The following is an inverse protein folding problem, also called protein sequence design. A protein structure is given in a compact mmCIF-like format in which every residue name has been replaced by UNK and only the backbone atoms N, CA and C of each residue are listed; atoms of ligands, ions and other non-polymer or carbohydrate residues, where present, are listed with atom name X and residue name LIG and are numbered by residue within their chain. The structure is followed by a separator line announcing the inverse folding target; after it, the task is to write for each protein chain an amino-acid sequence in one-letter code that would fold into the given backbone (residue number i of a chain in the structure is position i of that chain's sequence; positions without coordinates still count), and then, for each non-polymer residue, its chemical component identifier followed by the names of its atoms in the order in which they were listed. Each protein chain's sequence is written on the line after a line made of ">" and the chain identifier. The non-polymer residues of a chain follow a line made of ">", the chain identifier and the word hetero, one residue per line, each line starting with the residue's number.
data_IF_573136603793
#
_entry.id   IF_573136603793
#
_cell.length_a   1.000
_cell.length_b   1.000
_cell.length_c   1.000
_cell.angle_alpha   90.00
_cell.angle_beta   90.00
_cell.angle_gamma   90.00
#
_symmetry.space_group_name_H-M   'P 1'
#
loop_
_entity.id
_entity.type
_entity.pdbx_description
1 polymer ?
#
# COMPACT_ATOMS: atom_id res chain seq x y z
N UNK A 1 -2.01 5.77 -14.52
CA UNK A 1 -3.28 4.72 -14.28
C UNK A 1 -2.60 4.10 -13.14
N UNK A 2 -3.24 3.76 -12.17
CA UNK A 2 -2.72 2.65 -11.10
C UNK A 2 -2.84 1.13 -11.11
N UNK A 3 -2.00 0.74 -10.86
CA UNK A 3 -2.08 -1.16 -11.44
C UNK A 3 -2.25 -1.76 -10.28
N UNK A 4 -1.80 -1.55 -8.70
CA UNK A 4 -2.53 -2.31 -7.73
C UNK A 4 -3.04 -1.10 -6.52
N UNK A 5 -4.07 -2.16 -6.07
CA UNK A 5 -5.24 -1.89 -5.59
C UNK A 5 -5.02 -2.64 -4.10
N UNK A 6 -5.29 -1.70 -2.69
CA UNK A 6 -5.33 -2.29 -1.68
C UNK A 6 -6.67 -3.14 -1.24
N UNK A 7 -6.42 -4.29 -1.41
CA UNK A 7 -7.51 -5.56 -0.79
C UNK A 7 -7.33 -6.45 0.43
N UNK A 8 -6.18 -6.46 1.30
CA UNK A 8 -5.91 -7.27 2.13
C UNK A 8 -5.83 -6.46 3.71
N UNK A 9 -6.89 -6.66 3.97
CA UNK A 9 -6.97 -6.57 5.94
C UNK A 9 -6.29 -6.82 6.39
N UNK A 10 -5.36 -5.98 7.04
CA UNK A 10 -4.26 -5.79 8.25
C UNK A 10 -4.80 -5.23 9.63
N UNK A 11 -5.31 -6.65 10.24
CA UNK A 11 -5.72 -6.32 11.70
C UNK A 11 -4.51 -5.90 12.82
N UNK A 12 -5.27 -4.98 14.29
CA UNK A 12 -4.27 -4.81 14.50
C UNK A 12 -4.80 -4.54 16.20
N UNK A 13 -4.44 -4.88 17.50
CA UNK A 13 -4.43 -4.69 18.90
C UNK A 13 -4.34 -2.93 19.02
N UNK A 14 -4.70 -2.80 19.91
CA UNK A 14 -3.95 -1.97 20.78
C UNK A 14 -2.89 -2.26 21.78
N UNK A 15 -2.29 -1.45 22.04
CA UNK A 15 -0.84 -1.58 22.12
C UNK A 15 -1.30 -1.39 24.01
N UNK A 16 -2.03 -1.06 24.56
CA UNK A 16 -2.64 -1.44 25.89
C UNK A 16 -3.12 -2.48 26.08
N UNK A 17 -3.62 -3.36 25.10
CA UNK A 17 -4.04 -4.71 25.46
C UNK A 17 -3.61 -5.62 25.14
N UNK A 18 -3.90 -6.63 26.72
CA UNK A 18 -3.16 -7.82 26.89
C UNK A 18 -3.02 -8.85 25.93
N UNK A 19 -2.66 -9.79 25.16
CA UNK A 19 -2.74 -10.47 24.32
C UNK A 19 -4.05 -11.67 24.47
N UNK A 20 -4.06 -12.37 23.84
CA UNK A 20 -5.28 -13.39 23.89
C UNK A 20 -6.66 -13.08 23.41
N UNK A 21 -6.87 -11.79 23.42
CA UNK A 21 -8.58 -11.39 23.67
C UNK A 21 -9.33 -11.59 22.11
N UNK A 22 -8.61 -12.35 21.32
CA UNK A 22 -8.86 -12.58 20.04
C UNK A 22 -8.32 -11.26 19.05
N UNK A 23 -8.80 -11.50 17.31
CA UNK A 23 -8.66 -10.56 16.79
C UNK A 23 -9.02 -9.27 16.78
N UNK A 24 -8.42 -8.30 16.76
CA UNK A 24 -8.40 -6.98 16.74
C UNK A 24 -9.04 -6.54 15.33
N UNK A 25 -9.16 -4.84 15.38
CA UNK A 25 -9.63 -3.97 14.04
C UNK A 25 -8.93 -4.29 13.26
N UNK A 26 -9.32 -3.63 11.83
CA UNK A 26 -8.45 -3.62 10.70
C UNK A 26 -7.97 -2.12 10.34
N UNK A 27 -7.32 -1.59 10.93
CA UNK A 27 -6.74 -0.35 10.66
C UNK A 27 -6.21 0.29 9.36
N UNK A 28 -5.69 -0.94 8.45
CA UNK A 28 -5.00 -0.06 7.52
C UNK A 28 -5.28 -1.39 6.44
N UNK A 29 -5.35 -1.18 5.29
CA UNK A 29 -5.45 -1.81 4.17
C UNK A 29 -4.21 -1.99 2.89
N UNK A 30 -3.80 -3.39 2.73
CA UNK A 30 -2.64 -3.13 2.22
C UNK A 30 -2.72 -4.14 1.23
N UNK A 31 -1.59 -4.00 0.06
CA UNK A 31 -1.46 -5.07 -1.50
C UNK A 31 0.02 -5.46 -1.24
N UNK A 32 -0.34 -6.53 -1.65
CA UNK A 32 1.10 -7.64 -1.82
C UNK A 32 1.72 -7.08 -3.23
N UNK A 33 3.24 -6.27 -2.86
CA UNK A 33 3.46 -5.82 -3.71
C UNK A 33 5.56 -6.91 -4.09
N UNK A 34 5.56 -7.78 -5.25
CA UNK A 34 6.46 -7.97 -5.55
C UNK A 34 7.71 -7.14 -6.39
N UNK A 35 8.78 -7.54 -6.15
CA UNK A 35 9.82 -7.21 -6.69
C UNK A 35 9.65 -7.08 -7.97
N UNK A 36 10.13 -5.77 -9.08
CA UNK A 36 9.85 -5.51 -10.62
C UNK A 36 8.17 -5.75 -10.67
N UNK A 37 7.20 -5.43 -9.93
CA UNK A 37 5.96 -5.07 -10.38
C UNK A 37 5.64 -3.35 -10.40
N UNK A 38 5.13 -3.20 -11.44
CA UNK A 38 4.86 -1.43 -11.85
C UNK A 38 3.66 -1.02 -10.80
N UNK A 39 4.10 -0.16 -10.10
CA UNK A 39 2.60 0.55 -9.54
C UNK A 39 2.05 1.54 -10.26
N UNK A 40 2.40 2.35 -10.98
CA UNK A 40 2.02 3.29 -11.52
C UNK A 40 2.46 3.48 -12.65
N UNK A 41 1.55 3.59 -13.69
CA UNK A 41 2.01 4.02 -14.86
C UNK A 41 1.77 5.12 -15.73
N UNK A 42 2.43 6.33 -16.19
CA UNK A 42 2.03 7.86 -16.54
C UNK A 42 2.58 7.66 -18.15
N UNK A 43 1.58 8.48 -18.48
CA UNK A 43 1.62 8.54 -20.13
C UNK A 43 1.08 10.13 -20.18
N UNK A 44 1.23 11.40 -21.31
CA UNK A 44 1.48 12.52 -21.42
C UNK A 44 2.12 13.70 -21.30
N UNK A 45 2.78 13.42 -20.37
CA UNK A 45 4.12 14.33 -19.66
C UNK A 45 5.00 14.34 -20.18
N UNK A 46 6.05 15.13 -20.30
CA UNK A 46 7.51 15.22 -20.73
C UNK A 46 8.47 14.72 -19.72
N UNK A 47 9.58 14.04 -20.05
CA UNK A 47 10.44 13.06 -19.78
C UNK A 47 10.82 13.86 -18.15
N UNK A 48 11.33 14.77 -18.40
CA UNK A 48 12.15 15.59 -17.59
C UNK A 48 11.05 16.15 -16.27
N UNK A 49 9.49 16.31 -16.51
CA UNK A 49 8.50 15.86 -15.60
C UNK A 49 8.39 14.45 -15.09
N UNK A 50 8.16 13.72 -16.00
CA UNK A 50 7.95 12.00 -15.57
C UNK A 50 9.10 11.64 -14.11
N UNK A 51 10.42 12.24 -14.49
CA UNK A 51 11.46 12.38 -13.67
C UNK A 51 11.71 12.80 -12.32
N UNK A 52 10.97 13.75 -11.84
CA UNK A 52 10.29 14.29 -10.50
C UNK A 52 9.51 13.40 -10.07
N UNK A 53 8.46 12.78 -10.61
CA UNK A 53 7.74 11.96 -9.82
C UNK A 53 8.23 10.77 -9.01
N UNK A 54 9.07 10.26 -9.72
CA UNK A 54 10.23 9.54 -9.19
C UNK A 54 11.06 9.33 -8.02
N UNK A 55 11.27 11.02 -7.73
CA UNK A 55 11.94 11.37 -6.71
C UNK A 55 10.45 11.56 -5.20
#
# INVERSE_FOLDING_TARGET
>A
MKRVFPKIPVAAIPTENRMCKGKGSVPVWVAKVKEGQILYEISGISLGNAKKFKK
#
